data_IF_562121294660
#
_entry.id   IF_562121294660
#
_cell.length_a   1.000
_cell.length_b   1.000
_cell.length_c   1.000
_cell.angle_alpha   90.00
_cell.angle_beta   90.00
_cell.angle_gamma   90.00
#
_symmetry.space_group_name_H-M   'P 1'
#
loop_
_entity.id
_entity.type
_entity.pdbx_description
1 polymer ?
#
# COMPACT_ATOMS: atom_id res chain seq x y z
N UNK A 1 26.42 -29.41 1.80
CA UNK A 1 25.40 -29.47 0.32
C UNK A 1 24.58 -29.27 0.18
N UNK A 2 23.60 -28.13 0.18
CA UNK A 2 22.03 -27.55 0.51
C UNK A 2 21.70 -28.57 -0.88
N UNK A 3 20.92 -28.64 -1.27
CA UNK A 3 20.28 -29.25 -2.20
C UNK A 3 19.28 -28.50 -3.07
N UNK A 4 20.23 -28.03 -4.51
CA UNK A 4 19.02 -27.32 -5.54
C UNK A 4 17.98 -27.43 -5.46
N UNK A 5 17.56 -28.33 -5.41
CA UNK A 5 15.76 -28.95 -5.30
C UNK A 5 15.35 -27.68 -4.32
N UNK A 6 15.55 -27.89 -3.14
CA UNK A 6 15.03 -27.25 -1.96
C UNK A 6 14.49 -25.96 -2.34
N UNK A 7 16.38 -25.38 -2.72
CA UNK A 7 16.20 -23.61 -3.22
C UNK A 7 15.07 -22.99 -4.31
N UNK A 8 15.15 -23.95 -4.87
CA UNK A 8 14.05 -24.02 -6.22
C UNK A 8 12.42 -23.69 -5.63
N UNK A 9 12.18 -24.83 -4.90
CA UNK A 9 10.59 -24.80 -4.38
C UNK A 9 10.38 -23.62 -3.15
N UNK A 10 11.73 -22.84 -2.62
CA UNK A 10 11.14 -21.80 -1.06
C UNK A 10 11.25 -20.62 -2.08
N UNK A 11 12.02 -20.59 -3.30
CA UNK A 11 11.78 -19.36 -4.37
C UNK A 11 10.45 -19.34 -4.63
N UNK A 12 9.89 -20.42 -5.24
CA UNK A 12 8.43 -20.40 -5.97
C UNK A 12 7.78 -20.22 -5.06
N UNK A 13 7.63 -20.83 -3.54
CA UNK A 13 6.78 -20.19 -2.67
C UNK A 13 6.53 -18.99 -2.47
N UNK A 14 8.01 -18.10 -2.14
CA UNK A 14 7.74 -17.40 -1.68
C UNK A 14 7.27 -16.17 -3.20
N UNK A 15 7.46 -16.27 -4.34
CA UNK A 15 6.88 -15.90 -5.46
C UNK A 15 5.73 -15.75 -5.54
N UNK A 16 4.97 -16.64 -5.44
CA UNK A 16 3.54 -16.94 -4.89
C UNK A 16 3.04 -16.31 -4.09
N UNK A 17 3.45 -16.64 -2.77
CA UNK A 17 2.54 -15.55 -1.59
C UNK A 17 3.18 -14.15 -2.01
N UNK A 18 4.13 -13.55 -2.56
CA UNK A 18 4.21 -12.31 -2.79
C UNK A 18 3.35 -12.13 -3.62
N UNK A 19 2.86 -12.10 -4.75
CA UNK A 19 1.83 -12.49 -5.62
C UNK A 19 0.56 -12.69 -4.78
N UNK A 20 0.15 -13.68 -4.26
CA UNK A 20 -0.67 -13.64 -3.74
C UNK A 20 -0.95 -12.13 -2.52
N UNK A 21 0.19 -11.56 -1.96
CA UNK A 21 -0.48 -10.52 -1.32
C UNK A 21 -0.43 -9.30 -2.40
N UNK A 22 0.07 -9.26 -3.33
CA UNK A 22 -0.37 -8.07 -4.15
C UNK A 22 -1.50 -8.21 -4.73
N UNK A 23 -2.05 -9.71 -4.93
CA UNK A 23 -3.38 -9.45 -5.38
C UNK A 23 -4.90 -9.09 -4.33
N UNK A 24 -4.08 -9.13 -3.11
CA UNK A 24 -5.05 -8.72 -1.74
C UNK A 24 -4.86 -7.34 -1.52
N UNK A 25 -3.89 -5.97 -2.17
CA UNK A 25 -3.51 -4.82 -2.13
C UNK A 25 -4.70 -4.48 -2.83
N UNK A 26 -4.57 -5.14 -4.61
CA UNK A 26 -5.16 -4.95 -5.60
C UNK A 26 -6.78 -4.57 -5.40
N UNK A 27 -7.21 -5.78 -5.00
CA UNK A 27 -8.95 -6.09 -3.82
C UNK A 27 -9.12 -4.80 -3.21
N UNK A 28 -7.79 -4.56 -2.10
CA UNK A 28 -8.15 -3.26 -1.10
C UNK A 28 -8.27 -2.26 -1.46
N UNK A 29 -7.42 -2.18 -2.99
CA UNK A 29 -7.52 -0.65 -3.63
C UNK A 29 -8.99 -0.45 -4.38
N UNK A 30 -9.28 -1.77 -5.26
CA UNK A 30 -10.64 -1.66 -6.20
C UNK A 30 -11.54 -1.52 -4.66
N UNK A 31 -11.71 -1.86 -3.80
CA UNK A 31 -12.77 -1.40 -3.47
C UNK A 31 -12.89 -0.26 -2.29
N UNK A 32 -11.80 0.28 -1.81
CA UNK A 32 -11.24 1.48 -0.67
C UNK A 32 -10.28 2.90 -1.34
N UNK A 33 -9.71 2.35 -2.91
CA UNK A 33 -9.01 3.48 -2.99
C UNK A 33 -10.09 4.71 -3.52
N UNK A 34 -11.05 4.94 -4.11
CA UNK A 34 -11.15 6.21 -3.59
C UNK A 34 -11.35 6.79 -2.69
N UNK A 35 -11.71 6.17 -1.55
CA UNK A 35 -11.97 7.18 0.04
C UNK A 35 -10.11 6.93 -0.07
N UNK A 36 -9.18 6.19 -0.05
CA UNK A 36 -7.88 6.51 0.09
C UNK A 36 -7.39 7.58 -0.45
N UNK A 37 -7.54 7.74 -2.44
CA UNK A 37 -7.44 9.07 -3.11
C UNK A 37 -8.09 10.37 -2.39
N UNK A 38 -9.40 10.53 -1.65
CA UNK A 38 -9.98 11.82 -1.40
C UNK A 38 -8.91 12.25 -0.25
N UNK A 39 -8.50 10.94 0.38
CA UNK A 39 -7.68 11.63 1.68
C UNK A 39 -6.17 11.99 1.19
N UNK A 40 -5.81 11.27 0.15
CA UNK A 40 -4.48 11.86 -0.07
C UNK A 40 -4.65 13.20 -0.86
N UNK A 41 -5.58 13.30 -1.48
CA UNK A 41 -5.72 14.52 -2.35
C UNK A 41 -5.64 15.50 -1.47
N UNK A 42 -6.54 15.45 0.10
CA UNK A 42 -7.27 16.51 1.09
C UNK A 42 -5.63 16.77 1.86
N UNK A 43 -4.48 15.53 2.02
CA UNK A 43 -3.25 15.81 2.92
C UNK A 43 -2.29 16.90 2.23
N UNK A 44 -2.49 17.06 0.30
CA UNK A 44 -1.78 18.00 -0.67
C UNK A 44 -0.22 17.20 -0.45
N UNK A 45 -0.17 16.05 -0.37
CA UNK A 45 1.40 15.80 -0.48
C UNK A 45 1.26 14.89 -1.76
N UNK A 46 1.93 15.89 -2.88
CA UNK A 46 2.23 14.98 -4.27
C UNK A 46 2.75 13.63 -4.10
N UNK A 47 3.76 13.20 -3.03
CA UNK A 47 4.32 11.69 -3.35
C UNK A 47 3.27 10.88 -2.68
N UNK A 48 2.72 11.56 -1.88
CA UNK A 48 1.01 10.24 -1.66
C UNK A 48 0.24 9.87 -2.67
N UNK A 49 -0.04 10.97 -3.43
CA UNK A 49 -0.55 10.55 -4.59
C UNK A 49 0.03 9.96 -5.59
N UNK A 50 1.17 9.92 -6.12
CA UNK A 50 2.15 9.89 -6.91
C UNK A 50 2.09 8.24 -6.38
N UNK A 51 2.24 8.02 -5.41
CA UNK A 51 2.68 6.43 -4.87
C UNK A 51 1.21 5.78 -5.37
N UNK A 52 0.32 6.13 -4.97
CA UNK A 52 -1.35 5.72 -5.41
C UNK A 52 -1.24 5.18 -6.98
N UNK A 53 -0.72 6.55 -7.57
CA UNK A 53 -0.67 6.19 -9.12
C UNK A 53 0.17 5.22 -9.72
N UNK A 54 0.70 5.06 -9.02
CA UNK A 54 2.31 3.73 -9.33
C UNK A 54 1.53 2.62 -9.36
N UNK A 55 1.07 2.20 -8.18
CA UNK A 55 0.14 1.55 -7.69
C UNK A 55 -0.74 0.61 -8.81
N UNK A 56 -1.66 2.28 -9.22
CA UNK A 56 -2.62 1.79 -9.99
C UNK A 56 -1.88 1.30 -11.35
N UNK A 57 -0.77 2.15 -12.13
CA UNK A 57 0.10 1.13 -13.11
C UNK A 57 0.73 0.39 -13.27
N UNK A 58 1.65 -0.04 -11.86
CA UNK A 58 1.79 -1.23 -11.72
C UNK A 58 0.41 -2.77 -12.00
N UNK A 59 -0.81 -2.37 -11.75
CA UNK A 59 -2.12 -3.22 -11.59
C UNK A 59 -2.76 -3.19 -12.51
N UNK A 60 -2.56 -2.70 -13.57
CA UNK A 60 -2.58 -2.08 -15.26
C UNK A 60 -1.36 -3.39 -16.14
N UNK A 61 -0.63 -4.14 -15.51
CA UNK A 61 0.11 -5.08 -16.07
C UNK A 61 -0.69 -6.04 -15.96
N UNK A 62 -0.49 -7.36 -16.74
CA UNK A 62 -0.79 -8.70 -16.68
C UNK A 62 -0.27 -9.82 -15.77
N UNK A 63 0.92 -9.30 -15.30
CA UNK A 63 1.69 -9.24 -14.15
C UNK A 63 1.90 -8.61 -13.18
N UNK A 64 1.85 -7.92 -12.19
CA UNK A 64 2.17 -6.88 -11.40
C UNK A 64 3.34 -7.48 -10.92
N UNK A 65 4.23 -6.16 -10.96
CA UNK A 65 5.97 -6.49 -10.26
C UNK A 65 5.77 -6.59 -9.03
N UNK A 66 5.98 -7.59 -7.67
CA UNK A 66 5.20 -7.67 -6.33
C UNK A 66 6.20 -6.87 -5.99
N UNK A 67 7.44 -6.65 -6.16
CA UNK A 67 8.31 -5.44 -5.45
C UNK A 67 8.00 -3.79 -5.81
N UNK A 68 7.20 -3.45 -7.06
CA UNK A 68 7.08 -2.55 -7.35
C UNK A 68 5.83 -2.47 -6.40
N UNK A 69 4.88 -2.72 -6.21
CA UNK A 69 3.30 -3.03 -5.29
C UNK A 69 3.94 -2.63 -3.98
N UNK A 70 4.86 -3.51 -3.12
CA UNK A 70 5.11 -3.24 -1.62
C UNK A 70 6.00 -2.05 -1.76
N UNK A 71 7.16 -1.12 -2.82
CA UNK A 71 7.48 -0.09 -2.52
C UNK A 71 6.29 0.96 -2.70
N UNK A 72 5.17 0.93 -3.32
CA UNK A 72 4.41 1.93 -3.45
C UNK A 72 3.37 2.36 -2.31
N UNK A 73 3.29 0.41 -1.81
CA UNK A 73 2.65 0.75 -0.64
C UNK A 73 3.40 1.06 0.97
N UNK A 74 4.65 0.98 0.52
CA UNK A 74 5.44 1.50 1.81
C UNK A 74 5.48 3.01 1.59
N UNK A 75 5.31 3.74 0.63
CA UNK A 75 5.24 4.97 0.46
C UNK A 75 3.72 5.73 0.52
N UNK A 76 2.84 5.00 0.39
CA UNK A 76 1.46 5.51 1.02
C UNK A 76 1.65 5.37 2.63
N UNK A 77 2.22 4.43 3.42
CA UNK A 77 2.36 3.79 4.48
C UNK A 77 3.11 5.23 5.34
N UNK A 78 4.32 5.61 4.66
CA UNK A 78 4.94 6.55 5.19
C UNK A 78 4.09 7.81 5.45
N UNK A 79 3.61 8.50 3.89
CA UNK A 79 2.87 9.75 4.30
C UNK A 79 1.88 9.21 5.02
N UNK A 80 0.75 8.50 5.10
CA UNK A 80 0.27 8.78 6.08
C UNK A 80 0.41 8.56 7.70
N UNK A 81 1.81 8.01 7.98
CA UNK A 81 2.06 8.09 9.44
C UNK A 81 3.09 9.21 9.66
N UNK A 82 3.45 10.07 9.01
CA UNK A 82 4.12 11.65 8.96
C UNK A 82 3.09 12.38 9.54
N UNK A 83 1.85 12.15 8.96
CA UNK A 83 0.62 13.32 9.37
C UNK A 83 0.50 13.96 10.93
N UNK A 84 0.59 15.03 10.94
CA UNK A 84 0.30 15.33 12.74
C UNK A 84 -1.22 15.56 13.04
N UNK A 85 -1.51 15.63 14.20
CA UNK A 85 -3.28 15.41 14.78
C UNK A 85 -3.40 17.23 14.01
N UNK A 86 -2.95 17.92 14.66
CA UNK A 86 -3.21 19.23 13.80
C UNK A 86 -2.97 19.43 12.56
N UNK A 87 -2.67 18.99 11.77
CA UNK A 87 -2.89 18.61 10.31
C UNK A 87 -4.05 18.38 9.55
N UNK A 88 -4.47 16.92 10.21
CA UNK A 88 -5.70 16.54 9.97
C UNK A 88 -7.45 16.73 11.02
N UNK A 89 -6.97 17.92 11.90
CA UNK A 89 -8.12 18.69 12.50
C UNK A 89 -8.07 19.39 11.62
N UNK A 90 -7.29 20.22 11.05
CA UNK A 90 -7.50 21.32 10.17
C UNK A 90 -8.18 20.97 8.65
N UNK A 91 -7.82 20.12 8.48
CA UNK A 91 -8.30 19.20 7.23
C UNK A 91 -9.80 19.00 7.18
N UNK A 92 -9.89 18.97 8.37
CA UNK A 92 -11.18 18.18 8.72
C UNK A 92 -12.24 19.18 8.42
N UNK A 93 -11.64 20.52 9.40
CA UNK A 93 -12.42 21.60 8.86
C UNK A 93 -12.64 22.38 7.88
N UNK A 94 -11.64 22.40 7.09
CA UNK A 94 -11.22 22.95 5.62
C UNK A 94 -12.18 22.35 4.42
N UNK A 95 -12.02 20.93 4.40
CA UNK A 95 -12.46 19.84 3.59
C UNK A 95 -13.71 18.88 3.87
N UNK A 96 -14.09 19.31 5.19
CA UNK A 96 -15.36 18.04 5.64
C UNK A 96 -15.05 16.68 5.56
N UNK A 97 -14.27 16.45 5.93
CA UNK A 97 -13.70 14.85 5.80
C UNK A 97 -13.09 14.38 7.29
N UNK A 98 -13.96 13.12 7.35
CA UNK A 98 -13.46 12.96 8.80
C UNK A 98 -12.09 12.10 8.83
N UNK A 99 -10.84 12.99 8.66
CA UNK A 99 -9.91 12.92 8.12
C UNK A 99 -8.87 12.13 9.18
N UNK A 100 -9.09 12.05 9.98
CA UNK A 100 -8.33 11.72 11.59
C UNK A 100 -8.94 9.90 11.84
N UNK A 101 -10.22 9.73 11.34
CA UNK A 101 -10.22 8.32 11.18
C UNK A 101 -9.76 7.97 10.17
N UNK A 102 -10.00 8.32 8.90
CA UNK A 102 -9.41 7.86 7.38
C UNK A 102 -8.33 7.47 7.64
N UNK A 103 -7.34 8.62 8.39
CA UNK A 103 -5.86 7.95 8.63
C UNK A 103 -5.23 6.53 9.35
N UNK A 104 -6.41 6.60 10.78
CA UNK A 104 -6.42 5.45 11.47
C UNK A 104 -6.58 4.27 10.52
N UNK A 105 -8.04 4.43 10.04
CA UNK A 105 -8.73 2.95 9.21
C UNK A 105 -7.71 2.84 8.15
N UNK A 106 -7.10 3.71 6.95
CA UNK A 106 -6.06 3.57 6.00
C UNK A 106 -4.80 2.70 6.81
N UNK A 107 -4.40 3.85 7.04
CA UNK A 107 -3.24 3.19 7.77
C UNK A 107 -2.91 2.08 8.49
N UNK A 108 -3.76 1.86 9.31
CA UNK A 108 -3.97 0.34 9.96
C UNK A 108 -4.05 -0.78 9.00
N UNK A 109 -4.58 -0.53 7.78
CA UNK A 109 -5.16 -1.35 6.72
C UNK A 109 -4.10 -1.23 5.98
N UNK A 110 -2.97 -0.57 5.62
CA UNK A 110 -2.33 -0.29 5.01
C UNK A 110 -0.77 -1.24 5.25
N UNK A 111 -0.72 -0.95 7.01
CA UNK A 111 0.26 -1.77 7.91
C UNK A 111 -0.45 -3.00 7.58
N UNK A 112 -1.01 -3.77 8.03
CA UNK A 112 -1.74 -5.21 7.29
C UNK A 112 -1.29 -6.00 6.41
N UNK A 113 -1.70 -4.74 5.43
CA UNK A 113 -1.71 -5.43 3.55
C UNK A 113 0.28 -5.48 3.63
N UNK A 114 1.04 -4.97 4.41
CA UNK A 114 2.63 -4.45 4.32
C UNK A 114 2.99 -5.53 4.96
N UNK A 115 2.56 -6.60 6.18
CA UNK A 115 3.00 -7.80 6.88
C UNK A 115 2.76 -8.41 6.01
N UNK A 116 1.83 -8.81 5.10
CA UNK A 116 1.50 -9.95 4.06
C UNK A 116 2.79 -9.93 3.19
N UNK A 117 3.40 -9.25 2.62
CA UNK A 117 4.57 -9.63 1.65
C UNK A 117 5.82 -10.37 2.71
N UNK A 118 5.94 -11.59 2.26
CA UNK A 118 7.16 -11.96 2.53
C UNK A 118 8.40 -11.49 2.46
N UNK A 119 9.62 -11.41 3.26
CA UNK A 119 10.97 -10.48 3.10
C UNK A 119 11.57 -11.84 1.85
N UNK A 120 12.18 -11.15 0.65
CA UNK A 120 12.91 -11.48 0.20
C UNK A 120 14.15 -11.77 0.70
N UNK A 121 14.72 -13.29 0.93
CA UNK A 121 16.18 -13.63 1.70
C UNK A 121 16.97 -13.15 0.42
#
# INVERSE_FOLDING_TARGET
MLNSTTLNTTTIDTAEARLGAACTVEQHLRRHGASLCDLLDALDDPSGFAALCDLHGVFGQPIPDTDAVEAALRDVHRVLADQTPSSLDRIGQERGLPASDMILWHGARVSELLARFPHAE
#
